data_IF_139724294953
#
_entry.id   IF_139724294953
#
_cell.length_a   1.000
_cell.length_b   1.000
_cell.length_c   1.000
_cell.angle_alpha   90.00
_cell.angle_beta   90.00
_cell.angle_gamma   90.00
#
_symmetry.space_group_name_H-M   'P 1'
#
loop_
_entity.id
_entity.type
_entity.pdbx_description
1 polymer ?
#
# COMPACT_ATOMS: atom_id res chain seq x y z
N UNK A 1 36.38 8.56 22.82
CA UNK A 1 36.07 7.37 22.85
C UNK A 1 34.58 7.46 22.82
N UNK A 2 35.08 6.46 21.28
CA UNK A 2 33.61 6.25 20.22
C UNK A 2 32.64 5.36 20.73
N UNK A 3 31.45 5.98 21.50
CA UNK A 3 30.45 5.08 21.62
C UNK A 3 29.64 4.56 20.58
N UNK A 4 29.78 3.09 19.76
CA UNK A 4 28.93 2.50 19.38
C UNK A 4 27.52 3.02 19.69
N UNK A 5 26.98 3.12 18.67
CA UNK A 5 24.98 2.75 19.39
C UNK A 5 24.99 1.61 18.20
N UNK A 6 24.43 0.51 18.86
CA UNK A 6 24.27 -0.60 18.41
C UNK A 6 22.87 -0.09 17.41
N UNK A 7 22.70 0.06 16.16
CA UNK A 7 21.86 -0.22 15.52
C UNK A 7 20.95 -1.07 15.94
N UNK A 8 19.31 -0.99 16.65
CA UNK A 8 18.79 -2.19 16.98
C UNK A 8 18.61 -3.08 15.34
N UNK A 9 19.04 -3.67 14.36
CA UNK A 9 18.81 -4.87 13.46
C UNK A 9 17.46 -5.48 14.10
N UNK A 10 16.60 -5.01 13.99
CA UNK A 10 15.00 -5.25 14.05
C UNK A 10 15.46 -6.37 12.44
N UNK A 11 15.62 -7.48 12.93
CA UNK A 11 15.07 -8.39 12.00
C UNK A 11 13.98 -8.19 10.83
N UNK A 12 13.64 -7.45 10.47
CA UNK A 12 12.20 -7.13 9.79
C UNK A 12 12.18 -8.46 8.71
N UNK A 13 10.99 -8.76 8.83
CA UNK A 13 10.30 -10.40 8.62
C UNK A 13 10.31 -10.22 6.68
N UNK A 14 11.57 -11.46 6.59
CA UNK A 14 11.69 -11.29 5.08
C UNK A 14 10.49 -12.48 4.64
N UNK A 15 9.56 -12.14 3.32
CA UNK A 15 8.69 -12.59 2.85
C UNK A 15 9.21 -12.99 1.75
N UNK A 16 8.69 -13.78 1.07
CA UNK A 16 8.39 -14.64 0.02
C UNK A 16 7.88 -13.29 -0.86
N UNK A 17 8.41 -13.40 -2.38
CA UNK A 17 8.18 -11.93 -3.15
C UNK A 17 8.35 -12.21 -4.43
N UNK A 18 6.70 -12.20 -5.28
CA UNK A 18 7.23 -12.69 -6.74
C UNK A 18 6.93 -11.11 -7.61
N UNK A 19 7.31 -10.78 -8.88
CA UNK A 19 7.02 -9.98 -9.43
C UNK A 19 6.29 -10.33 -11.01
N UNK A 20 5.10 -9.15 -11.07
CA UNK A 20 4.15 -9.09 -12.40
C UNK A 20 4.29 -8.05 -12.99
N UNK A 21 4.10 -8.12 -13.87
CA UNK A 21 3.89 -6.76 -14.97
C UNK A 21 2.71 -6.35 -14.65
N UNK A 22 2.82 -4.42 -14.78
CA UNK A 22 2.24 -3.62 -14.18
C UNK A 22 0.72 -3.56 -14.79
N UNK A 23 0.81 -4.10 -16.28
CA UNK A 23 -0.62 -3.91 -17.15
C UNK A 23 -1.45 -4.89 -16.43
N UNK A 24 -0.85 -5.91 -15.79
CA UNK A 24 -2.52 -7.38 -14.98
C UNK A 24 -2.75 -6.66 -13.37
N UNK A 25 -2.12 -5.82 -12.85
CA UNK A 25 -2.78 -4.89 -11.47
C UNK A 25 -3.50 -3.82 -12.51
N UNK A 26 -3.17 -2.97 -13.58
CA UNK A 26 -3.80 -1.74 -14.07
C UNK A 26 -5.07 -2.70 -14.42
N UNK A 27 -5.07 -3.81 -15.28
CA UNK A 27 -5.84 -4.29 -15.80
C UNK A 27 -7.30 -4.65 -14.60
N UNK A 28 -6.49 -5.30 -13.08
CA UNK A 28 -7.68 -5.35 -12.43
C UNK A 28 -8.21 -4.62 -11.96
N UNK A 29 -7.85 -2.87 -11.43
CA UNK A 29 -8.54 -1.64 -11.19
C UNK A 29 -9.07 -1.44 -12.01
N UNK A 30 -9.21 -1.30 -13.31
CA UNK A 30 -10.13 -1.18 -14.56
C UNK A 30 -11.35 -2.17 -14.19
N UNK A 31 -11.17 -3.49 -14.38
CA UNK A 31 -12.33 -4.34 -13.95
C UNK A 31 -13.06 -3.94 -12.79
N UNK A 32 -12.30 -3.28 -11.43
CA UNK A 32 -12.98 -2.94 -10.57
C UNK A 32 -13.64 -1.69 -10.52
N UNK A 33 -13.57 -1.24 -11.75
CA UNK A 33 -14.12 0.49 -12.08
C UNK A 33 -12.86 2.26 -11.51
N UNK A 34 -11.84 1.00 -10.77
CA UNK A 34 -11.14 2.14 -10.17
C UNK A 34 -9.82 2.57 -11.18
N UNK A 35 -9.33 3.53 -11.27
CA UNK A 35 -8.36 4.16 -12.54
C UNK A 35 -7.50 4.57 -11.73
N UNK A 36 -6.21 4.91 -12.68
CA UNK A 36 -4.93 5.12 -12.15
C UNK A 36 -4.29 6.42 -12.84
N UNK A 37 -3.39 6.88 -11.71
CA UNK A 37 -2.40 7.88 -12.73
C UNK A 37 -1.03 7.56 -12.69
N UNK A 38 -0.14 8.13 -13.58
CA UNK A 38 -1.35 8.80 -14.64
C UNK A 38 -1.75 7.85 -15.47
N UNK A 39 -2.95 8.15 -16.12
CA UNK A 39 -3.55 7.51 -17.25
C UNK A 39 -2.94 6.83 -18.17
N UNK A 40 -1.88 7.11 -18.95
CA UNK A 40 -0.86 7.16 -20.15
C UNK A 40 -0.21 5.71 -19.54
N UNK A 41 -0.39 5.21 -20.47
CA UNK A 41 1.09 3.76 -20.27
C UNK A 41 2.50 3.95 -20.83
N UNK A 42 2.74 5.28 -21.04
CA UNK A 42 3.69 6.20 -21.90
C UNK A 42 5.09 6.83 -21.23
N UNK A 43 3.99 7.25 -19.70
CA UNK A 43 4.91 7.52 -18.38
C UNK A 43 4.91 6.61 -17.10
N UNK A 44 5.31 5.76 -17.46
CA UNK A 44 5.53 4.46 -16.18
C UNK A 44 6.42 4.61 -15.58
N UNK A 45 6.54 4.47 -13.79
CA UNK A 45 7.56 4.58 -13.39
C UNK A 45 8.32 3.15 -12.96
N UNK A 46 7.12 2.29 -12.70
CA UNK A 46 7.62 0.60 -13.09
C UNK A 46 6.78 -0.42 -13.60
N UNK A 47 7.86 -0.65 -14.61
CA UNK A 47 7.17 -1.96 -15.24
C UNK A 47 7.05 -3.28 -14.60
N UNK A 48 7.65 -3.25 -13.74
CA UNK A 48 7.78 -4.81 -12.47
C UNK A 48 6.94 -4.59 -11.08
N UNK A 49 6.07 -5.13 -10.82
CA UNK A 49 5.82 -4.99 -9.18
C UNK A 49 5.98 -6.19 -8.77
N UNK A 50 6.40 -5.97 -6.95
CA UNK A 50 6.96 -7.20 -6.01
C UNK A 50 5.78 -7.71 -5.37
N UNK A 51 5.08 -8.38 -5.31
CA UNK A 51 4.00 -8.71 -4.39
C UNK A 51 4.44 -9.72 -3.50
N UNK A 52 3.23 -10.18 -2.39
CA UNK A 52 3.40 -11.41 -1.72
C UNK A 52 1.89 -12.14 -1.55
N UNK A 53 1.98 -12.92 -0.75
CA UNK A 53 0.49 -13.73 -0.07
C UNK A 53 0.36 -13.00 1.38
N UNK A 54 -1.29 -13.11 0.81
CA UNK A 54 -1.78 -12.55 2.36
C UNK A 54 -1.09 -12.78 3.42
N UNK A 55 -0.52 -13.66 3.87
CA UNK A 55 -0.49 -14.29 4.77
C UNK A 55 1.28 -13.18 5.14
N UNK A 56 2.10 -13.38 4.10
CA UNK A 56 3.44 -12.55 3.83
C UNK A 56 2.77 -10.98 4.15
N UNK A 57 1.79 -10.30 3.76
CA UNK A 57 0.97 -9.26 3.67
C UNK A 57 0.79 -9.13 5.23
N UNK A 58 0.38 -10.52 5.74
CA UNK A 58 0.11 -10.31 7.57
C UNK A 58 1.40 -10.18 8.66
N UNK A 59 2.46 -10.19 7.79
CA UNK A 59 3.54 -9.80 8.30
C UNK A 59 4.20 -8.42 8.09
N UNK A 60 4.18 -7.68 7.04
CA UNK A 60 4.22 -6.30 6.50
C UNK A 60 3.41 -5.57 7.48
N UNK A 61 2.11 -5.67 7.03
CA UNK A 61 0.90 -4.69 7.27
C UNK A 61 0.86 -3.44 8.71
N UNK A 62 1.43 -4.60 9.35
CA UNK A 62 1.23 -3.53 10.63
C UNK A 62 2.44 -3.10 10.88
N UNK A 63 3.48 -3.15 10.24
CA UNK A 63 4.67 -2.03 10.35
C UNK A 63 4.72 -0.85 9.53
N UNK A 64 3.67 -0.62 8.77
CA UNK A 64 3.67 0.35 7.72
C UNK A 64 2.55 0.99 8.69
N UNK A 65 1.82 1.02 9.87
CA UNK A 65 1.33 1.83 10.32
C UNK A 65 1.86 2.80 11.34
N UNK A 66 1.64 4.34 10.55
CA UNK A 66 2.50 5.24 11.10
C UNK A 66 2.11 5.53 12.39
N UNK A 67 2.31 6.48 13.28
CA UNK A 67 2.60 7.46 14.54
C UNK A 67 0.93 8.48 13.74
N UNK A 68 -0.55 8.59 14.40
CA UNK A 68 -1.46 9.57 14.35
C UNK A 68 -1.21 10.65 14.92
N UNK A 69 -0.07 11.16 15.83
CA UNK A 69 0.88 12.27 15.93
C UNK A 69 1.31 13.60 14.68
N UNK A 70 1.40 12.60 13.67
CA UNK A 70 2.08 13.21 12.81
C UNK A 70 1.08 13.82 11.61
N UNK A 71 -0.35 13.72 12.29
CA UNK A 71 -1.21 14.32 11.38
C UNK A 71 -1.44 15.55 11.61
N UNK A 72 -1.33 16.56 10.51
CA UNK A 72 -1.54 17.97 10.81
C UNK A 72 -2.10 18.28 9.12
N UNK A 73 -3.62 18.86 9.43
CA UNK A 73 -4.23 19.04 8.10
C UNK A 73 -3.80 19.58 7.28
N UNK A 74 -3.75 19.55 5.52
CA UNK A 74 -3.37 20.16 4.61
C UNK A 74 -1.46 20.56 4.51
N UNK A 75 -1.04 19.64 5.55
CA UNK A 75 0.86 19.86 5.70
C UNK A 75 1.02 18.04 5.34
N UNK A 76 0.65 17.12 6.88
CA UNK A 76 0.79 15.72 6.30
C UNK A 76 -0.12 15.54 6.98
N UNK A 77 -1.46 14.72 6.01
CA UNK A 77 -2.30 14.26 5.83
C UNK A 77 -2.59 13.47 4.90
N UNK A 78 -3.84 12.24 4.76
CA UNK A 78 -3.67 11.00 4.03
C UNK A 78 -3.14 10.74 3.35
N UNK A 79 -2.99 11.34 1.87
CA UNK A 79 -2.16 11.36 1.24
C UNK A 79 -0.78 11.47 1.42
N UNK A 80 -0.12 11.80 2.74
CA UNK A 80 1.25 11.84 3.14
C UNK A 80 1.68 10.18 3.58
N UNK A 81 0.30 10.16 4.66
CA UNK A 81 0.56 9.07 4.96
C UNK A 81 0.56 7.47 4.31
N UNK A 82 -0.44 7.53 3.67
CA UNK A 82 -0.64 7.07 2.10
C UNK A 82 1.04 6.64 1.63
N UNK A 83 1.54 7.97 0.68
CA UNK A 83 2.96 7.85 0.27
C UNK A 83 4.27 6.90 0.65
N UNK A 84 4.30 7.73 2.40
CA UNK A 84 5.09 7.14 3.66
C UNK A 84 4.84 6.30 3.50
N UNK A 85 4.12 5.49 3.85
CA UNK A 85 3.44 3.87 3.80
C UNK A 85 3.84 2.76 2.68
N UNK A 86 3.74 3.52 1.42
CA UNK A 86 4.41 3.04 0.39
C UNK A 86 5.97 2.77 0.25
N UNK A 87 6.71 3.97 0.21
CA UNK A 87 7.76 4.47 0.65
C UNK A 87 8.51 3.28 1.46
N UNK A 88 8.15 3.54 2.71
CA UNK A 88 8.81 2.58 3.61
C UNK A 88 8.45 0.88 3.26
N UNK A 89 7.42 0.48 2.67
CA UNK A 89 7.17 -1.01 2.12
C UNK A 89 8.17 -1.61 1.08
N UNK A 90 8.46 -0.73 0.02
CA UNK A 90 9.47 -0.52 -1.10
C UNK A 90 10.60 -1.02 -0.85
N UNK A 91 10.68 0.22 0.48
CA UNK A 91 12.60 -0.04 1.12
C UNK A 91 12.82 -1.39 1.68
N UNK A 92 11.28 -1.50 3.01
CA UNK A 92 12.45 -2.22 3.81
C UNK A 92 11.78 -3.62 3.30
N UNK A 93 10.61 -3.98 2.77
CA UNK A 93 10.83 -5.53 1.59
C UNK A 93 10.54 -5.79 0.73
N UNK A 94 11.01 -4.46 0.01
CA UNK A 94 10.94 -4.36 -1.69
C UNK A 94 9.55 -5.11 -2.30
N UNK A 95 8.68 -4.56 -1.76
CA UNK A 95 7.58 -4.85 -1.94
C UNK A 95 6.64 -3.19 -2.97
N UNK A 96 6.76 -3.16 -3.83
CA UNK A 96 6.27 -1.95 -4.38
C UNK A 96 5.26 -2.48 -5.32
N UNK A 97 4.16 -3.19 -4.84
CA UNK A 97 2.59 -3.36 -5.09
C UNK A 97 1.84 -3.02 -4.44
N UNK A 98 2.43 -2.21 -3.47
CA UNK A 98 1.50 -1.57 -2.11
C UNK A 98 1.19 0.25 -2.84
N UNK A 99 0.54 0.39 -2.91
CA UNK A 99 0.41 2.23 -3.93
C UNK A 99 -0.64 2.58 -2.90
N UNK A 100 0.20 4.24 -3.35
CA UNK A 100 -1.11 5.24 -2.78
C UNK A 100 -2.40 5.36 -3.79
N UNK A 101 -3.39 5.11 -3.05
CA UNK A 101 -4.91 5.45 -3.46
C UNK A 101 -5.80 6.68 -2.97
N UNK A 102 -6.59 6.94 -4.05
CA UNK A 102 -7.17 8.27 -3.21
C UNK A 102 -8.93 7.55 -4.05
N UNK A 103 -9.76 8.41 -2.73
CA UNK A 103 -10.96 7.80 -2.69
C UNK A 103 -11.92 8.63 -2.38
N UNK A 104 -13.13 7.64 -2.05
CA UNK A 104 -13.78 8.36 -1.19
C UNK A 104 -14.06 7.66 0.18
N UNK A 105 -14.05 8.23 1.00
CA UNK A 105 -14.76 7.48 2.48
C UNK A 105 -15.80 8.09 3.02
N UNK A 106 -16.86 7.65 4.58
CA UNK A 106 -18.19 8.82 5.11
C UNK A 106 -17.78 9.89 5.26
N UNK A 107 -16.40 10.24 5.43
CA UNK A 107 -16.19 11.74 6.14
C UNK A 107 -15.46 11.96 5.28
N UNK A 108 -15.58 11.90 3.65
CA UNK A 108 -15.25 12.50 2.77
C UNK A 108 -13.85 12.00 2.00
N UNK A 109 -13.37 12.75 1.10
CA UNK A 109 -12.20 12.58 0.15
C UNK A 109 -10.70 11.80 1.24
N UNK A 110 -10.45 10.42 1.01
CA UNK A 110 -9.12 10.23 1.73
C UNK A 110 -8.26 9.51 0.84
N UNK A 111 -6.71 9.89 1.47
CA UNK A 111 -6.01 9.10 0.94
C UNK A 111 -5.06 7.76 1.48
N UNK A 112 -5.08 6.69 1.18
CA UNK A 112 -4.95 5.79 1.93
C UNK A 112 -4.19 4.35 0.68
N UNK A 113 -4.00 3.29 1.19
CA UNK A 113 -2.92 2.46 0.05
C UNK A 113 -3.91 1.34 -0.32
N UNK A 114 -3.51 0.67 -1.53
CA UNK A 114 -4.07 -0.47 -2.18
C UNK A 114 -2.71 -1.87 -2.61
N UNK A 115 -3.77 -3.03 -2.67
CA UNK A 115 -2.45 -3.73 -3.30
C UNK A 115 -3.50 -5.01 -3.21
N UNK A 116 -2.70 -6.23 -3.74
CA UNK A 116 -3.09 -7.33 -4.58
C UNK A 116 -1.86 -8.44 -3.30
N UNK A 117 -2.83 -9.69 -3.36
CA UNK A 117 -1.90 -10.74 -3.05
C UNK A 117 -1.88 -11.67 -3.94
N UNK A 118 -1.03 -12.32 -3.93
CA UNK A 118 -1.02 -13.79 -4.84
C UNK A 118 -1.94 -14.78 -4.83
N UNK A 119 -2.38 -15.20 -5.81
CA UNK A 119 -3.40 -16.63 -5.75
C UNK A 119 -2.64 -17.52 -5.64
N UNK A 120 -3.20 -18.86 -4.91
CA UNK A 120 -2.43 -20.15 -5.20
C UNK A 120 -1.70 -20.77 -6.02
N UNK A 121 -2.25 -20.47 -7.56
CA UNK A 121 -2.06 -20.65 -9.39
C UNK A 121 -0.78 -20.09 -9.43
N UNK A 122 -0.41 -18.81 -8.42
CA UNK A 122 0.50 -18.01 -8.79
C UNK A 122 0.21 -16.37 -9.68
N UNK A 123 -1.31 -16.66 -10.13
CA UNK A 123 -1.37 -14.89 -10.66
C UNK A 123 -1.43 -13.74 -9.28
N UNK A 124 -2.54 -13.28 -9.88
CA UNK A 124 -2.98 -12.01 -9.23
C UNK A 124 -3.85 -12.29 -8.30
N UNK A 125 -4.10 -11.77 -7.31
CA UNK A 125 -5.61 -12.36 -6.30
C UNK A 125 -6.44 -10.77 -5.98
N UNK A 126 -7.16 -10.98 -5.16
CA UNK A 126 -8.03 -9.69 -4.60
C UNK A 126 -7.01 -8.58 -4.50
N UNK A 127 -7.99 -7.31 -4.86
CA UNK A 127 -7.47 -6.21 -4.10
C UNK A 127 -7.74 -6.00 -2.86
N UNK A 128 -6.80 -5.78 -1.99
CA UNK A 128 -7.25 -5.05 -0.59
C UNK A 128 -7.00 -3.37 -0.26
N UNK A 129 -7.25 -3.07 0.47
CA UNK A 129 -7.42 -1.57 0.54
C UNK A 129 -6.56 -1.72 2.39
N UNK A 130 -5.86 -1.07 2.49
CA UNK A 130 -4.61 -0.46 3.87
C UNK A 130 -4.74 0.79 4.25
N UNK A 131 -5.21 1.21 6.06
CA UNK A 131 -5.10 2.59 6.15
C UNK A 131 -4.04 2.66 6.82
N UNK A 132 -2.80 3.64 6.64
CA UNK A 132 -1.65 3.30 7.17
C UNK A 132 -1.77 4.46 8.53
N UNK A 133 -2.64 5.47 8.54
CA UNK A 133 -3.07 6.57 9.66
C UNK A 133 -3.59 5.73 11.40
N UNK A 134 -2.44 5.33 12.35
CA UNK A 134 -2.80 4.63 13.09
C UNK A 134 -4.04 5.38 14.00
N UNK A 135 -4.23 6.83 13.56
CA UNK A 135 -5.83 7.50 14.25
C UNK A 135 -7.12 6.85 13.65
N UNK A 136 -7.05 5.82 13.02
CA UNK A 136 -8.36 5.31 12.23
C UNK A 136 -8.85 3.81 12.63
N UNK A 137 -9.65 3.54 12.73
CA UNK A 137 -10.48 2.35 13.70
C UNK A 137 -10.03 1.18 12.80
N UNK A 138 -9.84 1.13 11.99
CA UNK A 138 -9.71 -0.34 11.12
C UNK A 138 -7.61 0.10 10.58
N UNK A 139 -6.99 0.84 10.88
CA UNK A 139 -5.45 1.03 10.68
C UNK A 139 -4.93 -0.50 11.13
N UNK A 140 -3.61 -0.47 10.27
CA UNK A 140 -3.15 -1.88 10.41
C UNK A 140 -3.87 -3.18 9.74
N UNK A 141 -5.46 -2.78 9.53
CA UNK A 141 -6.14 -4.41 8.62
C UNK A 141 -5.95 -4.21 7.29
N UNK A 142 -5.90 -5.16 6.81
CA UNK A 142 -6.31 -5.71 5.27
C UNK A 142 -7.55 -5.61 5.34
N UNK A 143 -8.67 -4.90 4.48
CA UNK A 143 -9.74 -4.82 4.20
C UNK A 143 -10.12 -4.72 2.48
N UNK A 144 -11.39 -5.30 2.38
CA UNK A 144 -11.89 -5.27 0.73
C UNK A 144 -12.35 -3.73 0.35
N UNK A 145 -12.70 -4.04 -0.91
CA UNK A 145 -13.12 -2.57 -1.26
C UNK A 145 -14.60 -2.26 -1.06
N UNK A 146 -15.06 -1.53 -1.04
CA UNK A 146 -15.95 -1.11 -0.07
C UNK A 146 -16.68 -1.44 1.43
N UNK A 147 -15.71 -1.95 2.02
CA UNK A 147 -15.42 -2.32 3.41
C UNK A 147 -15.22 -0.61 4.39
N UNK A 148 -16.39 -0.43 5.15
CA UNK A 148 -15.76 0.72 6.14
C UNK A 148 -16.39 1.84 5.50
N UNK A 149 -16.29 1.68 4.03
CA UNK A 149 -17.58 2.68 3.15
C UNK A 149 -15.99 3.37 2.47
N UNK A 150 -14.99 2.18 2.07
CA UNK A 150 -14.05 2.82 1.23
C UNK A 150 -14.04 2.66 -0.30
N UNK A 151 -14.23 3.93 -0.87
CA UNK A 151 -14.41 3.78 -2.57
C UNK A 151 -13.11 4.40 -3.24
N UNK A 152 -12.15 3.09 -3.63
CA UNK A 152 -11.24 3.52 -4.29
C UNK A 152 -11.49 4.12 -5.54
N UNK A 153 -10.89 5.34 -6.14
CA UNK A 153 -10.93 6.22 -7.25
C UNK A 153 -10.19 5.98 -8.37
N UNK A 154 -8.71 6.29 -7.48
CA UNK A 154 -7.37 6.46 -8.49
C UNK A 154 -6.24 5.89 -7.70
N UNK A 155 -5.32 5.08 -8.20
CA UNK A 155 -3.87 4.50 -7.88
C UNK A 155 -3.02 5.07 -8.59
N UNK A 156 -1.90 5.77 -7.55
CA UNK A 156 -0.45 6.46 -8.36
C UNK A 156 -0.02 5.55 -8.61
N UNK A 157 0.57 4.79 -9.44
CA UNK A 157 1.14 3.72 -10.79
C UNK A 157 2.23 3.86 -11.29
#
# INVERSE_FOLDING_TARGET
>A
KIIELENPTTLLPQVPRWGVQRHYFVQRLKELGIGTFPEDTDFVLDQLLCYTTMEGWGQVLYNLVLDSELYKKDIFDCEDFALKAQGICAERYGLNSFRMCIGDMPQGKHGFNIFFERTKDGGIGDVWLFEPNGGFEHSGEAFKVGEYGYQPQVVLI
#
